data_IF_061032196454
#
_entry.id   IF_061032196454
#
_cell.length_a   1.000
_cell.length_b   1.000
_cell.length_c   1.000
_cell.angle_alpha   90.00
_cell.angle_beta   90.00
_cell.angle_gamma   90.00
#
_symmetry.space_group_name_H-M   'P 1'
#
loop_
_entity.id
_entity.type
_entity.pdbx_description
1 polymer ?
#
# COMPACT_ATOMS: atom_id res chain seq x y z
N UNK A 1 20.39 -3.65 8.44
CA UNK A 1 19.66 -2.75 8.55
C UNK A 1 19.09 -2.55 7.31
N UNK A 2 20.07 -2.43 6.37
CA UNK A 2 19.84 -2.34 4.63
C UNK A 2 19.40 -3.77 3.80
N UNK A 3 20.21 -4.71 4.25
CA UNK A 3 20.21 -6.05 4.13
C UNK A 3 19.25 -6.87 4.43
N UNK A 4 18.21 -6.68 5.29
CA UNK A 4 17.15 -6.97 6.00
C UNK A 4 15.62 -5.87 5.24
N UNK A 5 15.72 -4.87 4.95
CA UNK A 5 15.00 -4.01 4.00
C UNK A 5 14.94 -4.77 2.68
N UNK A 6 16.30 -5.40 1.90
CA UNK A 6 16.16 -5.86 0.80
C UNK A 6 15.42 -6.88 0.81
N UNK A 7 15.89 -7.93 1.87
CA UNK A 7 15.20 -9.45 2.06
C UNK A 7 13.56 -9.46 2.27
N UNK A 8 13.49 -8.37 2.83
CA UNK A 8 11.48 -8.57 2.85
C UNK A 8 11.14 -7.50 1.66
N UNK A 9 11.90 -7.16 0.91
CA UNK A 9 11.27 -6.56 -0.18
C UNK A 9 11.19 -7.63 -1.21
N UNK A 10 11.96 -8.42 -1.20
CA UNK A 10 12.21 -9.54 -2.15
C UNK A 10 11.71 -10.61 -1.97
N UNK A 11 11.33 -11.06 -0.43
CA UNK A 11 10.99 -12.33 -0.12
C UNK A 11 9.46 -11.93 0.05
N UNK A 12 8.91 -10.87 0.61
CA UNK A 12 7.58 -11.21 1.63
C UNK A 12 6.80 -9.92 0.74
N UNK A 13 7.63 -8.47 -0.04
CA UNK A 13 6.28 -7.67 0.46
C UNK A 13 6.39 -7.76 -1.42
N UNK A 14 7.58 -7.27 -2.34
CA UNK A 14 7.00 -7.80 -3.96
C UNK A 14 6.24 -9.13 -4.28
N UNK A 15 6.38 -10.08 -4.14
CA UNK A 15 5.89 -11.17 -4.70
C UNK A 15 4.38 -11.32 -4.13
N UNK A 16 4.03 -10.26 -2.64
CA UNK A 16 2.68 -10.26 -2.69
C UNK A 16 1.71 -8.97 -3.20
N UNK A 17 2.69 -8.31 -3.38
CA UNK A 17 2.33 -7.05 -4.29
C UNK A 17 2.03 -7.37 -6.27
N UNK A 18 2.79 -8.07 -6.82
CA UNK A 18 2.53 -8.65 -7.91
C UNK A 18 0.76 -8.77 -8.45
N UNK A 19 0.28 -9.54 -7.89
CA UNK A 19 -1.01 -9.77 -8.16
C UNK A 19 -2.03 -8.34 -7.67
N UNK A 20 -2.13 -7.89 -6.57
CA UNK A 20 -2.93 -6.66 -6.43
C UNK A 20 -2.44 -5.65 -7.41
N UNK A 21 -1.10 -5.37 -7.81
CA UNK A 21 -0.43 -4.60 -8.91
C UNK A 21 -1.27 -4.91 -9.83
N UNK A 22 -1.04 -5.99 -10.60
CA UNK A 22 -1.58 -6.59 -11.81
C UNK A 22 -2.81 -5.54 -11.85
N UNK A 23 -4.07 -6.26 -10.82
CA UNK A 23 -5.32 -5.92 -10.79
C UNK A 23 -5.24 -4.43 -10.65
N UNK A 24 -4.81 -3.54 -10.00
CA UNK A 24 -4.81 -2.02 -9.95
C UNK A 24 -5.10 -1.59 -11.31
N UNK A 25 -3.62 -2.19 -12.03
CA UNK A 25 -3.30 -1.49 -13.32
C UNK A 25 -4.39 -2.02 -14.72
N UNK A 26 -4.95 -3.25 -14.26
CA UNK A 26 -6.03 -3.28 -15.21
C UNK A 26 -7.30 -2.71 -15.06
N UNK A 27 -7.76 -2.53 -13.32
CA UNK A 27 -9.35 -1.60 -12.74
C UNK A 27 -8.62 -0.14 -13.47
N UNK A 28 -7.56 0.09 -13.42
CA UNK A 28 -7.25 1.94 -14.10
C UNK A 28 -6.94 1.75 -15.08
N UNK A 29 -7.41 1.20 -15.72
CA UNK A 29 -6.83 0.64 -17.46
C UNK A 29 -5.51 1.69 -17.83
N UNK A 30 -4.40 0.93 -17.21
CA UNK A 30 -3.44 1.15 -17.26
C UNK A 30 -2.98 2.99 -16.96
N UNK A 31 -3.48 3.05 -15.68
CA UNK A 31 -3.19 4.07 -14.66
C UNK A 31 -4.17 5.81 -15.53
N UNK A 32 -4.66 5.18 -16.66
CA UNK A 32 -5.43 6.55 -17.50
C UNK A 32 -6.55 6.26 -16.37
N UNK A 33 -7.26 6.76 -15.52
CA UNK A 33 -8.02 6.29 -14.80
C UNK A 33 -7.40 6.37 -12.97
N UNK A 34 -6.36 6.14 -12.62
CA UNK A 34 -5.89 6.59 -11.41
C UNK A 34 -6.51 7.66 -10.01
N UNK A 35 -6.86 8.38 -11.24
CA UNK A 35 -7.24 9.89 -10.51
C UNK A 35 -8.93 9.84 -10.13
N UNK A 36 -9.07 8.88 -10.34
CA UNK A 36 -10.64 8.20 -9.84
C UNK A 36 -10.61 8.33 -8.28
N UNK A 37 -10.98 9.33 -7.09
CA UNK A 37 -10.69 9.25 -5.79
C UNK A 37 -10.96 7.47 -5.06
N UNK A 38 -10.45 6.93 -5.19
CA UNK A 38 -10.51 5.63 -5.02
C UNK A 38 -11.02 5.40 -3.51
N UNK A 39 -12.84 5.00 -3.71
CA UNK A 39 -13.67 4.46 -2.24
C UNK A 39 -12.13 3.71 -1.57
N UNK A 40 -12.07 4.34 -0.85
CA UNK A 40 -11.16 4.04 0.25
C UNK A 40 -11.23 2.46 0.16
N UNK A 41 -10.91 1.93 -0.34
CA UNK A 41 -11.38 0.13 -0.27
C UNK A 41 -10.25 -0.24 1.03
N UNK A 42 -11.68 -0.31 2.37
CA UNK A 42 -10.98 -0.97 3.16
C UNK A 42 -11.44 -2.18 2.97
N UNK A 43 -10.13 -2.88 2.33
CA UNK A 43 -9.72 -4.52 2.37
C UNK A 43 -10.39 -4.69 3.11
N UNK A 44 -11.58 -5.43 2.74
CA UNK A 44 -12.87 -6.39 3.69
C UNK A 44 -12.38 -8.28 3.11
N UNK A 45 -10.72 -7.97 3.25
CA UNK A 45 -10.28 -9.18 3.86
C UNK A 45 -9.94 -8.72 5.47
N UNK A 46 -11.24 -9.29 5.88
CA UNK A 46 -11.58 -9.62 7.55
C UNK A 46 -10.85 -9.74 8.09
N UNK A 47 -9.95 -9.02 8.99
CA UNK A 47 -8.71 -9.48 9.76
C UNK A 47 -9.67 -10.75 10.92
N UNK A 48 -8.87 -11.89 10.78
CA UNK A 48 -9.36 -13.04 11.76
C UNK A 48 -9.33 -12.52 13.25
N UNK A 49 -10.45 -12.47 13.76
CA UNK A 49 -10.56 -11.60 14.83
C UNK A 49 -9.37 -11.54 16.23
N UNK A 50 -8.62 -10.94 16.08
CA UNK A 50 -7.46 -10.68 17.47
C UNK A 50 -6.33 -10.41 16.87
N UNK A 51 -6.13 -9.86 15.55
CA UNK A 51 -4.78 -9.77 15.04
C UNK A 51 -4.12 -8.54 15.73
N UNK A 52 -2.53 -8.34 16.02
CA UNK A 52 -2.23 -7.17 16.37
C UNK A 52 -2.16 -6.21 15.38
N UNK A 53 -3.31 -5.20 15.65
CA UNK A 53 -3.24 -3.87 14.79
C UNK A 53 -2.28 -2.72 14.90
N UNK A 54 -1.65 -1.50 13.85
CA UNK A 54 -0.51 -0.73 14.02
C UNK A 54 -1.15 0.25 13.16
N UNK A 55 -1.81 1.74 13.90
CA UNK A 55 -2.06 2.82 13.29
C UNK A 55 -0.56 3.08 12.54
N UNK A 56 -0.72 3.81 11.65
CA UNK A 56 0.60 4.04 10.75
C UNK A 56 0.04 5.60 9.88
N UNK A 57 0.89 6.21 10.33
CA UNK A 57 0.77 7.76 9.04
C UNK A 57 1.85 7.63 8.64
N UNK A 58 0.85 7.72 7.02
CA UNK A 58 2.00 7.56 5.98
C UNK A 58 1.88 9.24 5.01
N UNK A 59 2.97 9.46 5.18
CA UNK A 59 2.89 11.07 3.86
C UNK A 59 2.83 10.30 2.26
N UNK A 60 1.68 10.52 1.86
CA UNK A 60 1.22 10.56 0.12
C UNK A 60 1.62 11.36 -0.62
N UNK A 61 2.36 11.05 -1.66
CA UNK A 61 3.42 12.11 -2.57
C UNK A 61 2.65 11.83 -4.03
N UNK A 62 1.54 12.67 -4.32
CA UNK A 62 0.77 12.63 -5.71
C UNK A 62 1.80 13.65 -6.49
N UNK A 63 2.75 12.93 -7.52
CA UNK A 63 3.83 13.02 -8.30
C UNK A 63 3.70 14.65 -9.05
N UNK A 64 2.48 15.03 -9.48
CA UNK A 64 1.82 15.90 -9.93
C UNK A 64 1.14 17.32 -9.35
N UNK A 65 0.40 16.72 -8.45
CA UNK A 65 -0.44 17.56 -7.61
C UNK A 65 -0.20 18.25 -5.84
N UNK A 66 0.04 18.02 -5.32
CA UNK A 66 0.52 17.65 -3.71
C UNK A 66 0.78 16.51 -3.20
N UNK A 67 0.54 16.85 -1.80
CA UNK A 67 1.40 15.66 -0.48
C UNK A 67 -0.09 15.38 0.06
N UNK A 68 -0.01 14.52 0.54
CA UNK A 68 -1.71 13.83 1.41
C UNK A 68 -0.42 13.14 2.93
N UNK A 69 -1.51 13.81 4.61
CA UNK A 69 -1.15 12.74 5.33
C UNK A 69 -2.50 11.55 5.24
N UNK A 70 -2.31 10.27 5.64
CA UNK A 70 -3.05 9.42 5.14
C UNK A 70 -2.65 8.27 6.79
N UNK A 71 -3.68 7.59 7.33
CA UNK A 71 -3.46 7.04 8.12
C UNK A 71 -4.37 5.39 7.98
N UNK A 72 -3.10 4.34 7.98
CA UNK A 72 -3.94 3.12 7.83
C UNK A 72 -3.96 2.28 8.96
N UNK A 73 -4.63 1.22 9.10
CA UNK A 73 -4.40 0.36 9.91
C UNK A 73 -3.59 -0.72 9.58
N UNK A 74 -2.43 -1.23 9.81
CA UNK A 74 -2.30 -2.88 9.43
C UNK A 74 -1.95 -3.35 10.09
N UNK A 75 -2.14 -4.72 9.71
CA UNK A 75 -1.62 -5.87 10.61
C UNK A 75 -1.03 -6.68 9.68
N UNK A 76 -0.52 -8.36 10.06
CA UNK A 76 0.22 -9.55 9.84
C UNK A 76 -1.13 -9.66 8.13
N UNK A 77 -2.50 -9.72 9.12
CA UNK A 77 -3.26 -10.17 7.42
C UNK A 77 -3.57 -9.52 5.82
N UNK A 78 -3.34 -7.92 6.38
CA UNK A 78 -3.63 -6.84 5.77
C UNK A 78 -2.49 -5.63 5.72
N UNK A 79 -0.98 -6.36 5.00
CA UNK A 79 -0.02 -5.04 6.06
C UNK A 79 0.10 -4.45 4.95
N UNK A 80 0.52 -3.14 5.23
CA UNK A 80 0.71 -1.49 5.06
C UNK A 80 1.04 -1.64 3.19
N UNK A 81 2.28 -2.39 3.08
CA UNK A 81 2.11 -1.97 1.28
C UNK A 81 1.11 -2.36 1.11
N UNK A 82 0.37 -3.33 0.78
CA UNK A 82 -0.77 -3.91 0.49
C UNK A 82 -2.12 -2.88 0.07
N UNK A 83 -2.25 -2.50 1.54
CA UNK A 83 -3.56 -1.36 1.89
C UNK A 83 -2.67 0.00 0.99
N UNK A 84 -1.57 0.09 1.17
CA UNK A 84 -1.33 1.30 -0.05
C UNK A 84 -1.75 1.69 -1.48
N UNK A 85 -1.27 0.11 -1.87
CA UNK A 85 -1.83 -0.24 -3.52
C UNK A 85 -2.80 -0.62 -3.77
N UNK A 86 -3.52 -0.49 -2.75
CA UNK A 86 -5.06 -0.74 -3.07
C UNK A 86 -5.85 0.77 -3.23
N UNK A 87 -4.82 1.84 -2.33
CA UNK A 87 -5.27 2.93 -2.11
C UNK A 87 -4.35 3.85 -3.59
N UNK A 88 -3.70 2.76 -4.17
CA UNK A 88 -2.99 3.84 -5.84
C UNK A 88 -1.90 4.07 -5.53
N UNK A 89 -0.96 3.73 -4.40
CA UNK A 89 0.20 4.37 -3.76
C UNK A 89 1.39 3.45 -3.74
N UNK A 90 2.52 3.55 -3.76
CA UNK A 90 3.85 2.33 -3.93
C UNK A 90 4.33 2.93 -2.53
N UNK A 91 4.93 1.80 -1.44
CA UNK A 91 5.39 2.31 -0.67
C UNK A 91 6.50 2.42 -0.79
N UNK A 92 7.92 3.34 0.24
CA UNK A 92 8.78 3.84 0.07
C UNK A 92 9.49 2.54 1.51
N UNK A 93 8.81 2.04 1.98
CA UNK A 93 9.37 1.11 2.80
C UNK A 93 8.60 -0.32 3.23
N UNK A 94 9.09 -1.46 3.15
CA UNK A 94 8.41 -2.64 3.34
C UNK A 94 6.98 -2.86 4.61
N UNK A 95 8.03 -2.57 5.87
CA UNK A 95 6.87 -2.70 6.86
C UNK A 95 6.71 -1.59 7.33
N UNK A 96 7.00 -0.63 7.70
CA UNK A 96 6.15 0.40 8.23
C UNK A 96 6.44 1.73 7.51
N UNK A 97 5.77 1.86 6.09
CA UNK A 97 6.03 3.24 5.33
C UNK A 97 5.73 4.18 5.87
N UNK A 98 6.45 5.48 6.33
CA UNK A 98 6.46 7.05 6.45
C UNK A 98 5.89 7.52 5.32
N UNK A 99 6.23 7.27 4.18
CA UNK A 99 6.20 7.35 3.24
C UNK A 99 5.62 6.88 1.90
N UNK A 100 5.21 7.09 1.04
CA UNK A 100 4.33 6.60 -0.54
C UNK A 100 4.19 7.36 -1.59
N UNK A 101 4.53 6.90 -2.70
CA UNK A 101 4.37 7.84 -4.10
C UNK A 101 3.04 7.27 -4.95
N UNK A 102 2.63 8.30 -5.81
CA UNK A 102 1.19 7.94 -6.44
C UNK A 102 1.72 6.80 -7.68
N UNK A 103 0.91 6.08 -7.89
CA UNK A 103 1.25 5.43 -8.80
C UNK A 103 1.04 5.33 -10.71
#
# INVERSE_FOLDING_TARGET
KRANQWCRWSEEVIPRMIVPYLSYIQETVSLRHANMPAIRHRTDEECRTGCRTRSIKVACIFLMVSFEEITIIACPCSPAPLQLLHCGFFPCAPVAPSLAIDL
#
